data_IF_878678584891
#
_entry.id   IF_878678584891
#
_cell.length_a   1.000
_cell.length_b   1.000
_cell.length_c   1.000
_cell.angle_alpha   90.00
_cell.angle_beta   90.00
_cell.angle_gamma   90.00
#
_symmetry.space_group_name_H-M   'P 1'
#
loop_
_entity.id
_entity.type
_entity.pdbx_description
1 polymer ?
#
# COMPACT_ATOMS: atom_id res chain seq x y z
N UNK A 1 -17.41 17.52 12.89
CA UNK A 1 -18.03 15.82 12.93
C UNK A 1 -19.85 16.13 13.09
N UNK A 2 -20.73 15.99 12.60
CA UNK A 2 -22.11 16.01 12.11
C UNK A 2 -22.80 14.37 11.76
N UNK A 3 -21.62 13.47 12.54
CA UNK A 3 -22.96 12.27 12.55
C UNK A 3 -22.96 11.85 14.05
N UNK A 4 -24.67 11.76 13.93
CA UNK A 4 -25.12 11.49 15.54
C UNK A 4 -24.43 10.28 15.97
N UNK A 5 -23.70 9.13 15.73
CA UNK A 5 -23.10 8.11 16.76
C UNK A 5 -21.99 8.85 16.91
N UNK A 6 -21.76 9.78 16.93
CA UNK A 6 -20.39 10.53 17.35
C UNK A 6 -20.12 11.78 18.26
N UNK A 7 -21.77 12.13 18.49
CA UNK A 7 -22.10 13.51 19.60
C UNK A 7 -21.42 13.17 20.62
N UNK A 8 -21.99 12.28 21.08
CA UNK A 8 -21.53 11.83 22.87
C UNK A 8 -19.75 12.03 22.79
N UNK A 9 -19.03 12.01 22.06
CA UNK A 9 -17.41 11.74 21.84
C UNK A 9 -16.78 13.17 21.25
N UNK A 10 -17.71 14.09 20.55
CA UNK A 10 -17.36 15.15 19.85
C UNK A 10 -17.30 16.18 20.87
N UNK A 11 -15.84 16.68 20.98
CA UNK A 11 -15.20 17.95 21.83
C UNK A 11 -15.21 19.30 20.91
N UNK A 12 -15.66 19.17 20.01
CA UNK A 12 -15.82 20.28 18.72
C UNK A 12 -13.74 19.81 17.67
N UNK A 13 -13.95 20.87 17.06
CA UNK A 13 -12.83 20.96 15.75
C UNK A 13 -11.40 21.13 16.14
N UNK A 14 -10.27 21.10 16.19
CA UNK A 14 -8.75 21.65 16.82
C UNK A 14 -8.09 21.41 16.01
N UNK A 15 -8.16 21.15 14.52
CA UNK A 15 -7.00 21.37 13.46
C UNK A 15 -8.08 21.30 11.93
N UNK A 16 -7.87 21.59 11.00
CA UNK A 16 -7.51 22.67 10.90
C UNK A 16 -8.00 23.95 11.49
N UNK A 17 -9.38 23.69 12.13
CA UNK A 17 -10.26 24.47 12.73
C UNK A 17 -11.72 25.45 12.38
N UNK A 18 -12.59 25.57 12.56
CA UNK A 18 -13.92 25.64 12.17
C UNK A 18 -13.61 26.71 10.90
N UNK A 19 -12.83 28.08 11.11
CA UNK A 19 -12.97 28.90 10.30
C UNK A 19 -12.11 28.44 8.68
N UNK A 20 -11.24 27.79 8.62
CA UNK A 20 -10.60 27.17 6.87
C UNK A 20 -12.03 25.74 6.70
N UNK A 21 -12.42 26.55 5.20
CA UNK A 21 -13.58 26.21 4.85
C UNK A 21 -13.43 26.01 3.13
N UNK A 22 -13.06 27.09 2.50
CA UNK A 22 -12.35 26.93 0.95
C UNK A 22 -11.96 26.20 0.63
N UNK A 23 -11.90 25.57 -0.59
CA UNK A 23 -10.63 24.90 -0.73
C UNK A 23 -9.39 25.36 -0.71
N UNK A 24 -9.24 26.99 -1.56
CA UNK A 24 -7.91 27.65 -1.00
C UNK A 24 -6.96 27.31 0.52
N UNK A 25 -7.95 27.67 1.65
CA UNK A 25 -7.85 27.51 2.80
C UNK A 25 -7.37 26.32 2.81
N UNK A 26 -8.05 24.90 2.66
CA UNK A 26 -8.07 23.54 2.68
C UNK A 26 -6.74 23.36 2.45
N UNK A 27 -6.42 23.63 1.22
CA UNK A 27 -4.89 23.64 0.59
C UNK A 27 -4.08 24.31 1.11
N UNK A 28 -4.02 25.47 1.50
CA UNK A 28 -2.65 25.96 2.46
C UNK A 28 -2.69 25.19 3.72
N UNK A 29 -3.53 24.93 4.38
CA UNK A 29 -3.81 24.18 5.76
C UNK A 29 -2.68 22.76 5.40
N UNK A 30 -3.23 22.13 4.08
CA UNK A 30 -2.45 20.50 3.87
C UNK A 30 -1.07 20.97 3.29
N UNK A 31 -0.52 22.47 3.20
CA UNK A 31 0.99 22.18 2.62
C UNK A 31 1.67 22.73 3.52
N UNK A 32 1.02 22.95 4.77
CA UNK A 32 1.93 23.19 5.97
C UNK A 32 1.61 22.22 6.96
N UNK A 33 1.05 21.55 6.66
CA UNK A 33 0.69 20.31 7.94
C UNK A 33 0.94 19.25 7.87
N UNK A 34 0.85 18.48 5.77
CA UNK A 34 1.03 17.62 5.55
C UNK A 34 2.17 16.85 6.44
N UNK A 35 1.91 15.60 6.34
CA UNK A 35 3.33 14.17 7.01
C UNK A 35 2.58 13.49 6.28
N UNK A 36 3.94 12.51 6.16
CA UNK A 36 3.81 11.37 5.14
C UNK A 36 3.55 10.09 6.28
N UNK A 37 3.04 9.44 5.80
CA UNK A 37 2.66 7.82 6.47
C UNK A 37 3.32 6.81 6.88
N UNK A 38 4.78 7.22 6.18
CA UNK A 38 6.55 6.45 6.38
C UNK A 38 6.23 5.59 5.46
N UNK A 39 5.52 5.54 3.88
CA UNK A 39 5.87 4.14 3.02
C UNK A 39 6.26 4.61 1.56
N UNK A 40 8.09 5.23 2.03
CA UNK A 40 8.69 5.50 0.82
C UNK A 40 9.11 4.57 -0.06
N UNK A 41 8.99 4.61 -1.04
CA UNK A 41 8.37 3.27 -2.18
C UNK A 41 9.15 3.55 -3.02
N UNK A 42 8.78 2.45 -4.54
CA UNK A 42 8.89 2.66 -5.72
C UNK A 42 9.95 3.57 -6.49
N UNK A 43 11.08 3.68 -5.48
CA UNK A 43 12.49 4.63 -6.45
C UNK A 43 13.27 3.57 -7.10
N UNK A 44 13.28 2.36 -7.12
CA UNK A 44 13.79 0.86 -8.34
C UNK A 44 13.10 0.08 -8.75
N UNK A 45 11.59 0.92 -9.56
CA UNK A 45 10.53 0.36 -9.83
C UNK A 45 10.81 -1.25 -10.66
N UNK A 46 9.85 -2.05 -10.07
CA UNK A 46 9.75 -3.19 -11.32
C UNK A 46 9.28 -3.46 -12.59
N UNK A 47 9.32 -3.83 -13.66
CA UNK A 47 8.98 -3.64 -14.75
C UNK A 47 8.94 -4.45 -16.13
N UNK A 48 8.62 -4.51 -17.22
CA UNK A 48 9.12 -4.90 -18.18
C UNK A 48 10.57 -4.27 -18.81
N UNK A 49 11.33 -4.74 -19.62
CA UNK A 49 12.44 -4.21 -20.18
C UNK A 49 12.44 -3.30 -21.05
N UNK A 50 10.87 -3.16 -21.73
CA UNK A 50 10.73 -1.79 -22.23
C UNK A 50 10.47 -0.61 -21.86
N UNK A 51 9.72 -0.68 -20.46
CA UNK A 51 10.06 0.55 -19.68
C UNK A 51 11.06 0.92 -19.02
N UNK A 52 11.31 2.25 -19.74
CA UNK A 52 12.80 2.99 -19.44
C UNK A 52 12.82 3.32 -18.14
N UNK A 53 11.91 3.43 -17.51
CA UNK A 53 11.58 3.82 -16.05
C UNK A 53 11.92 2.76 -15.39
N UNK A 54 11.87 1.21 -15.75
CA UNK A 54 11.97 0.16 -15.12
C UNK A 54 13.43 0.10 -14.78
N UNK A 55 13.62 -0.58 -13.26
CA UNK A 55 15.37 -0.64 -13.24
C UNK A 55 15.35 -2.22 -12.59
N UNK A 56 13.91 -3.23 -12.43
CA UNK A 56 14.11 -4.47 -11.68
C UNK A 56 12.99 -4.79 -12.86
N UNK A 57 13.47 -6.08 -12.94
CA UNK A 57 12.44 -7.57 -14.13
C UNK A 57 11.67 -8.08 -13.35
N UNK A 58 10.60 -7.88 -13.02
CA UNK A 58 9.82 -8.87 -12.29
C UNK A 58 9.38 -10.37 -11.92
N UNK A 59 10.18 -11.15 -12.84
CA UNK A 59 10.22 -12.18 -13.08
C UNK A 59 11.55 -12.67 -12.06
N UNK A 60 12.38 -11.87 -11.66
CA UNK A 60 13.86 -12.51 -12.09
C UNK A 60 14.32 -11.39 -10.38
N UNK A 61 13.85 -10.52 -10.24
CA UNK A 61 13.97 -9.42 -9.21
C UNK A 61 15.59 -8.88 -10.03
N UNK A 62 16.61 -9.27 -10.60
CA UNK A 62 17.47 -8.72 -11.24
C UNK A 62 17.57 -7.50 -11.84
N UNK A 63 18.59 -6.45 -11.38
CA UNK A 63 18.48 -5.40 -12.19
C UNK A 63 18.74 -5.62 -13.43
N UNK A 64 17.83 -4.84 -14.53
CA UNK A 64 18.17 -5.03 -15.85
C UNK A 64 19.58 -4.25 -16.22
N UNK A 65 20.26 -5.63 -17.19
CA UNK A 65 21.49 -5.82 -17.37
C UNK A 65 22.49 -6.11 -16.08
N UNK A 66 22.24 -6.30 -15.11
CA UNK A 66 22.72 -7.35 -14.26
C UNK A 66 22.52 -8.47 -14.41
N UNK A 67 23.90 -9.44 -14.16
CA UNK A 67 23.57 -10.88 -13.95
C UNK A 67 23.68 -11.22 -12.31
N UNK A 68 24.73 -10.66 -11.61
CA UNK A 68 24.33 -11.23 -10.21
C UNK A 68 24.48 -9.83 -8.74
N UNK A 69 23.14 -9.04 -9.46
CA UNK A 69 22.39 -8.03 -8.88
C UNK A 69 20.89 -7.75 -8.28
N UNK A 70 20.42 -8.49 -7.59
CA UNK A 70 19.22 -7.91 -6.96
C UNK A 70 18.52 -6.94 -6.41
N UNK A 71 17.40 -6.47 -6.18
CA UNK A 71 16.94 -5.64 -5.51
C UNK A 71 15.54 -6.04 -4.69
N UNK A 72 15.52 -6.15 -3.52
CA UNK A 72 14.19 -6.72 -3.06
C UNK A 72 13.87 -5.82 -1.84
N UNK A 73 12.81 -5.02 -2.03
CA UNK A 73 12.37 -4.10 -0.89
C UNK A 73 11.45 -3.55 -1.33
N UNK A 74 11.15 -2.11 -0.83
CA UNK A 74 9.85 -1.53 -0.69
C UNK A 74 9.70 -1.02 -2.27
N UNK A 75 11.41 -0.54 -2.58
CA UNK A 75 11.83 0.47 -3.39
C UNK A 75 11.09 -0.22 -4.88
N UNK A 76 11.13 -1.73 -5.03
CA UNK A 76 10.79 -2.74 -6.33
C UNK A 76 9.25 -1.99 -6.81
N UNK A 77 8.26 -1.83 -5.87
CA UNK A 77 6.78 -1.98 -6.31
C UNK A 77 6.75 -1.07 -7.05
N UNK A 78 5.85 -1.37 -8.31
CA UNK A 78 5.72 0.01 -9.02
C UNK A 78 5.11 0.83 -8.39
N UNK A 79 4.26 0.94 -7.86
CA UNK A 79 2.96 1.91 -7.41
C UNK A 79 2.86 1.17 -5.62
N UNK A 80 2.54 2.33 -5.11
CA UNK A 80 2.62 2.22 -3.53
C UNK A 80 0.81 1.20 -3.25
N UNK A 81 0.90 0.52 -2.31
CA UNK A 81 -0.42 -0.33 -1.95
C UNK A 81 -1.36 0.62 -1.65
N UNK A 82 -2.65 0.02 -1.33
CA UNK A 82 -3.76 1.47 -1.10
C UNK A 82 -3.55 0.97 0.64
N UNK A 83 -2.67 0.89 1.09
CA UNK A 83 -2.43 0.61 2.35
C UNK A 83 -1.31 0.40 3.33
N UNK A 84 -0.90 -0.20 4.38
CA UNK A 84 0.10 -0.20 4.75
C UNK A 84 1.19 -1.16 4.23
N UNK A 85 2.31 -0.43 3.85
CA UNK A 85 3.29 -1.25 2.75
C UNK A 85 4.22 -2.70 3.64
N UNK A 86 4.11 -2.63 4.60
CA UNK A 86 4.95 -3.92 5.48
C UNK A 86 4.67 -5.33 4.69
N UNK A 87 3.42 -5.82 4.76
CA UNK A 87 2.49 -7.31 4.20
C UNK A 87 3.44 -7.30 2.70
N UNK A 88 2.99 -6.39 1.89
CA UNK A 88 3.61 -6.47 0.56
C UNK A 88 4.98 -6.59 0.62
N UNK A 89 5.79 -6.00 1.29
CA UNK A 89 7.17 -5.89 1.20
C UNK A 89 8.05 -7.35 1.67
N UNK A 90 7.04 -7.77 3.00
CA UNK A 90 6.97 -9.24 3.08
C UNK A 90 7.03 -10.76 2.06
N UNK A 91 5.65 -10.37 1.62
CA UNK A 91 5.11 -11.34 0.40
C UNK A 91 6.24 -11.00 -0.62
N UNK A 92 6.66 -9.72 -1.27
CA UNK A 92 7.87 -9.40 -2.70
C UNK A 92 9.21 -10.27 -1.87
N UNK A 93 9.69 -10.38 -0.73
CA UNK A 93 10.81 -10.67 -0.11
C UNK A 93 10.63 -12.12 -0.10
N UNK A 94 9.94 -12.71 0.14
CA UNK A 94 9.63 -14.38 0.56
C UNK A 94 9.47 -14.59 -1.48
N UNK A 95 8.48 -13.95 -1.85
CA UNK A 95 8.44 -14.25 -3.56
C UNK A 95 9.91 -14.57 -4.17
N UNK A 96 10.53 -13.25 -3.65
CA UNK A 96 12.26 -13.07 -4.73
C UNK A 96 13.04 -14.60 -3.92
N UNK A 97 12.91 -15.17 -2.58
CA UNK A 97 13.49 -15.95 -2.03
C UNK A 97 13.52 -16.99 -2.55
N UNK A 98 12.13 -17.55 -2.73
CA UNK A 98 11.88 -18.42 -3.87
C UNK A 98 12.15 -18.50 -5.18
N UNK A 99 12.32 -17.14 -6.16
CA UNK A 99 12.99 -17.45 -7.39
C UNK A 99 14.69 -18.07 -7.31
N UNK A 100 14.97 -17.12 -5.89
CA UNK A 100 16.69 -17.20 -5.59
C UNK A 100 16.82 -18.66 -5.15
N UNK A 101 16.42 -19.38 -5.06
CA UNK A 101 16.37 -20.64 -4.73
C UNK A 101 15.85 -21.60 -5.83
N UNK A 102 15.15 -21.67 -6.85
CA UNK A 102 14.65 -22.00 -7.87
C UNK A 102 13.51 -22.87 -7.21
N UNK A 103 12.51 -22.13 -6.35
CA UNK A 103 11.83 -22.88 -5.99
C UNK A 103 10.76 -22.79 -6.97
N UNK A 104 9.24 -23.32 -6.73
CA UNK A 104 8.35 -22.72 -7.53
C UNK A 104 6.98 -22.59 -6.24
N UNK A 105 6.92 -21.17 -6.50
CA UNK A 105 5.52 -20.50 -5.69
C UNK A 105 4.68 -21.32 -5.61
N UNK A 106 3.70 -21.14 -4.48
CA UNK A 106 2.77 -22.31 -4.24
C UNK A 106 1.20 -21.46 -5.18
N UNK A 107 0.18 -22.49 -5.84
CA UNK A 107 -0.75 -22.27 -6.25
C UNK A 107 -1.59 -21.22 -5.86
N UNK A 108 -2.16 -20.31 -6.37
CA UNK A 108 -3.19 -19.27 -5.98
C UNK A 108 -4.37 -20.22 -4.85
N UNK A 109 -4.74 -19.73 -4.35
CA UNK A 109 -6.09 -19.86 -3.06
C UNK A 109 -7.11 -18.85 -3.07
N UNK A 110 -8.12 -19.30 -4.09
CA UNK A 110 -9.15 -18.57 -3.82
C UNK A 110 -10.54 -18.83 -2.82
N UNK A 111 -10.10 -18.17 -1.78
CA UNK A 111 -11.09 -18.09 -0.76
C UNK A 111 -11.99 -17.02 -0.55
N UNK A 112 -13.38 -17.58 -0.43
CA UNK A 112 -14.41 -16.42 0.05
C UNK A 112 -14.15 -15.30 0.94
N UNK A 113 -14.53 -14.14 1.00
CA UNK A 113 -14.53 -13.53 1.73
C UNK A 113 -15.70 -12.53 2.06
N UNK A 114 -16.32 -12.16 3.62
CA UNK A 114 -17.13 -11.48 3.58
C UNK A 114 -17.48 -10.09 2.76
N UNK A 115 -18.39 -10.20 2.31
CA UNK A 115 -19.04 -9.17 1.25
C UNK A 115 -20.58 -8.94 1.72
N UNK A 116 -20.64 -7.19 2.20
CA UNK A 116 -22.10 -6.65 3.00
C UNK A 116 -23.21 -6.70 1.67
N UNK A 117 -24.15 -7.37 2.46
CA UNK A 117 -25.43 -7.54 1.18
C UNK A 117 -25.44 -9.43 1.06
N UNK A 118 -24.12 -9.31 0.77
CA UNK A 118 -23.95 -11.04 0.22
C UNK A 118 -24.00 -11.83 1.34
N UNK A 119 -23.50 -11.93 2.57
CA UNK A 119 -23.07 -12.54 3.52
C UNK A 119 -23.43 -12.27 4.37
N UNK A 120 -24.61 -13.21 5.67
CA UNK A 120 -24.99 -13.13 6.85
C UNK A 120 -24.40 -11.66 7.69
N UNK A 121 -25.00 -10.70 8.14
CA UNK A 121 -24.43 -10.16 9.13
C UNK A 121 -23.17 -10.20 10.32
N UNK A 122 -23.60 -11.54 10.39
CA UNK A 122 -22.71 -12.10 11.81
C UNK A 122 -21.69 -13.36 11.42
N UNK A 123 -21.27 -13.03 9.83
CA UNK A 123 -20.64 -14.35 9.13
C UNK A 123 -19.32 -13.85 9.11
N UNK A 124 -18.39 -14.84 10.20
CA UNK A 124 -16.87 -14.44 10.10
C UNK A 124 -16.77 -13.78 11.97
N UNK A 125 -17.97 -13.26 12.25
CA UNK A 125 -17.84 -12.92 13.47
C UNK A 125 -17.39 -14.19 14.57
N UNK A 126 -16.49 -13.85 15.53
CA UNK A 126 -15.65 -14.90 16.78
C UNK A 126 -17.11 -14.61 17.56
N UNK A 127 -17.95 -15.65 18.17
CA UNK A 127 -18.60 -15.39 19.78
C UNK A 127 -17.92 -15.64 21.08
#
# INVERSE_FOLDING_TARGET
MSQKALDPFNGGEISPGPEVQTDEEIIEWVKRDGETALHPSCSCKMGPKSDELSVVDPDTFKVHGMENLRVVDASVMPRTTNGNIHSPVLMMAERAADIIRGKKPLEPEYIDFYRHGVHDKDAGTIK
#
